data_IF_951205903012
#
_entry.id   IF_951205903012
#
_cell.length_a   1.000
_cell.length_b   1.000
_cell.length_c   1.000
_cell.angle_alpha   90.00
_cell.angle_beta   90.00
_cell.angle_gamma   90.00
#
_symmetry.space_group_name_H-M   'P 1'
#
loop_
_entity.id
_entity.type
_entity.pdbx_description
1 polymer ?
#
# COMPACT_ATOMS: atom_id res chain seq x y z
N UNK A 1 1.59 5.17 -6.96
CA UNK A 1 0.28 4.09 -6.85
C UNK A 1 -0.75 4.92 -6.74
N UNK A 2 -2.11 5.13 -7.86
CA UNK A 2 -3.15 5.44 -7.88
C UNK A 2 -3.63 4.46 -7.10
N UNK A 3 -5.13 5.31 -6.24
CA UNK A 3 -5.97 4.86 -4.72
C UNK A 3 -6.33 3.92 -5.77
N UNK A 4 -6.76 3.78 -6.66
CA UNK A 4 -7.22 2.20 -7.27
C UNK A 4 -6.77 1.10 -7.57
N UNK A 5 -5.26 1.39 -7.47
CA UNK A 5 -4.26 -0.03 -6.94
C UNK A 5 -4.38 -0.25 -6.43
N UNK A 6 -4.20 0.20 -5.25
CA UNK A 6 -4.41 0.47 -3.68
C UNK A 6 -5.04 -0.42 -3.50
N UNK A 7 -6.89 -0.14 -3.89
CA UNK A 7 -7.76 -0.39 -3.39
C UNK A 7 -7.97 -2.06 -3.81
N UNK A 8 -7.32 -2.27 -5.13
CA UNK A 8 -7.30 -3.73 -5.94
C UNK A 8 -6.66 -4.34 -4.96
N UNK A 9 -5.25 -3.78 -4.39
CA UNK A 9 -4.37 -4.96 -3.80
C UNK A 9 -4.94 -5.23 -2.24
N UNK A 10 -5.38 -4.77 -1.76
CA UNK A 10 -6.73 -4.70 -0.28
C UNK A 10 -7.25 -5.84 -1.05
N UNK A 11 -8.00 -5.42 -1.76
CA UNK A 11 -9.26 -6.48 -2.36
C UNK A 11 -8.84 -7.83 -2.45
N UNK A 12 -7.34 -8.30 -3.51
CA UNK A 12 -6.95 -9.46 -3.79
C UNK A 12 -6.09 -9.67 -2.10
N UNK A 13 -5.82 -8.81 -1.29
CA UNK A 13 -4.98 -9.37 0.24
C UNK A 13 -6.41 -9.89 1.14
N UNK A 14 -7.41 -9.25 0.85
CA UNK A 14 -8.93 -9.42 1.74
C UNK A 14 -9.45 -11.07 1.17
N UNK A 15 -9.33 -11.10 -0.37
CA UNK A 15 -9.63 -12.44 -0.42
C UNK A 15 -9.02 -13.50 -0.26
N UNK A 16 -7.09 -13.52 -0.66
CA UNK A 16 -6.77 -14.54 0.00
C UNK A 16 -6.52 -15.04 1.41
N UNK A 17 -6.76 -14.02 2.25
CA UNK A 17 -6.88 -14.29 3.53
C UNK A 17 -8.04 -14.71 3.95
N UNK A 18 -8.97 -14.45 3.17
CA UNK A 18 -10.02 -15.20 3.53
C UNK A 18 -9.97 -16.28 3.24
N UNK A 19 -9.36 -16.90 1.61
CA UNK A 19 -9.11 -17.90 1.64
C UNK A 19 -8.56 -18.82 2.29
N UNK A 20 -7.25 -18.61 2.68
CA UNK A 20 -6.27 -19.63 3.71
C UNK A 20 -7.06 -19.48 5.00
N UNK A 21 -7.77 -18.80 5.68
CA UNK A 21 -8.52 -18.62 6.33
C UNK A 21 -9.44 -20.34 6.52
N UNK A 22 -9.43 -20.03 5.39
CA UNK A 22 -11.05 -21.53 5.79
C UNK A 22 -9.87 -22.65 5.60
N UNK A 23 -8.89 -22.99 4.75
CA UNK A 23 -8.18 -23.85 4.19
C UNK A 23 -7.64 -24.13 5.67
N UNK A 24 -6.41 -23.55 6.60
CA UNK A 24 -6.60 -23.44 8.11
C UNK A 24 -7.43 -24.57 8.64
N UNK A 25 -8.91 -24.03 8.75
CA UNK A 25 -9.89 -24.26 9.27
C UNK A 25 -10.19 -25.62 9.20
N UNK A 26 -9.90 -26.20 7.55
CA UNK A 26 -10.04 -27.48 7.17
C UNK A 26 -8.97 -28.20 7.97
N UNK A 27 -7.53 -27.76 7.68
CA UNK A 27 -6.47 -28.55 8.56
C UNK A 27 -6.50 -28.46 9.63
N UNK A 28 -6.62 -28.00 10.61
CA UNK A 28 -7.00 -28.32 11.94
C UNK A 28 -8.43 -28.50 12.38
N UNK A 29 -9.08 -29.01 11.37
CA UNK A 29 -10.27 -29.77 11.94
C UNK A 29 -10.28 -31.34 12.92
N UNK A 30 -11.21 -31.48 14.11
CA UNK A 30 -10.88 -33.04 14.25
C UNK A 30 -10.58 -33.85 13.69
N UNK A 31 -11.52 -33.75 12.64
CA UNK A 31 -11.93 -34.86 11.44
C UNK A 31 -10.70 -35.26 10.82
N UNK A 32 -10.19 -34.33 10.27
CA UNK A 32 -8.97 -34.13 9.63
C UNK A 32 -7.76 -34.80 10.59
N UNK A 33 -7.55 -34.36 11.70
CA UNK A 33 -6.90 -35.01 12.88
C UNK A 33 -7.36 -36.50 12.81
N UNK A 34 -8.30 -36.95 13.23
CA UNK A 34 -8.59 -38.30 13.12
C UNK A 34 -7.73 -39.16 11.84
N UNK A 35 -8.54 -38.57 10.77
CA UNK A 35 -7.92 -39.12 9.43
C UNK A 35 -6.23 -39.30 9.62
N UNK A 36 -5.18 -38.52 9.83
CA UNK A 36 -4.03 -38.52 9.98
C UNK A 36 -3.62 -39.66 10.76
N UNK A 37 -4.25 -39.45 11.78
CA UNK A 37 -3.96 -41.03 12.93
C UNK A 37 -4.00 -42.08 12.76
N UNK A 38 -4.88 -42.14 12.15
CA UNK A 38 -5.34 -43.60 11.24
C UNK A 38 -4.38 -43.29 10.11
N UNK A 39 -3.89 -42.91 8.95
CA UNK A 39 -2.88 -42.96 8.36
C UNK A 39 -1.79 -43.09 8.67
N UNK A 40 -1.51 -42.64 10.35
CA UNK A 40 -0.37 -42.79 10.49
C UNK A 40 0.34 -44.40 11.06
N UNK A 41 -1.21 -44.92 11.49
CA UNK A 41 -1.10 -46.24 12.04
C UNK A 41 -1.33 -47.07 10.97
N UNK A 42 -1.94 -46.91 9.85
CA UNK A 42 -1.78 -47.61 8.86
C UNK A 42 -0.06 -47.63 7.90
N UNK A 43 0.53 -46.62 7.64
CA UNK A 43 1.31 -46.37 6.63
C UNK A 43 2.50 -45.81 7.31
N UNK A 44 2.49 -45.20 8.39
CA UNK A 44 3.94 -44.69 9.06
C UNK A 44 3.67 -43.30 9.31
N UNK A 45 4.43 -42.48 9.85
CA UNK A 45 4.50 -41.11 10.10
C UNK A 45 4.73 -39.89 8.95
N UNK A 46 5.36 -40.55 7.49
CA UNK A 46 5.50 -39.85 6.54
C UNK A 46 4.20 -39.04 6.09
N UNK A 47 3.17 -39.19 5.92
CA UNK A 47 2.02 -38.65 5.57
C UNK A 47 1.74 -36.94 6.33
N UNK A 48 1.93 -37.51 7.84
CA UNK A 48 1.48 -36.83 8.75
C UNK A 48 2.43 -35.31 8.91
N UNK A 49 3.51 -35.89 8.89
CA UNK A 49 4.91 -34.88 8.87
C UNK A 49 4.29 -33.82 7.75
N UNK A 50 4.37 -34.45 6.28
CA UNK A 50 4.07 -33.08 5.07
C UNK A 50 2.62 -32.55 5.52
N UNK A 51 1.90 -33.59 6.30
CA UNK A 51 0.64 -32.28 6.51
C UNK A 51 0.83 -31.43 7.49
N UNK A 52 1.41 -31.83 8.41
CA UNK A 52 1.94 -30.94 9.55
C UNK A 52 3.05 -29.98 8.89
N UNK A 53 3.60 -29.66 8.06
CA UNK A 53 4.27 -28.98 7.24
C UNK A 53 3.42 -27.73 6.43
N UNK A 54 2.68 -28.56 5.70
CA UNK A 54 1.67 -27.67 5.11
C UNK A 54 0.81 -27.04 6.24
N UNK A 55 0.07 -27.12 7.19
CA UNK A 55 -0.29 -26.51 8.34
C UNK A 55 0.47 -24.97 8.33
N UNK A 56 1.56 -25.68 9.03
CA UNK A 56 2.63 -24.30 8.82
C UNK A 56 3.20 -23.27 8.38
N UNK A 57 2.81 -24.09 7.03
CA UNK A 57 3.15 -22.82 5.46
C UNK A 57 1.87 -21.86 5.23
N UNK A 58 0.45 -22.78 6.02
CA UNK A 58 -0.74 -21.97 5.78
C UNK A 58 -0.75 -20.85 6.90
N UNK A 59 -0.51 -21.22 8.17
CA UNK A 59 0.13 -20.62 9.28
C UNK A 59 0.96 -18.77 8.72
N UNK A 60 2.28 -19.36 8.22
CA UNK A 60 2.70 -18.38 7.77
C UNK A 60 2.23 -17.62 6.66
N UNK A 61 1.66 -18.20 5.49
CA UNK A 61 1.14 -17.08 4.69
C UNK A 61 0.30 -16.32 5.00
N UNK A 62 -0.94 -16.86 6.47
CA UNK A 62 -1.83 -16.06 6.87
C UNK A 62 -0.81 -15.32 7.34
N UNK A 63 -0.32 -14.94 8.21
CA UNK A 63 0.75 -14.16 8.89
C UNK A 63 1.82 -13.06 8.10
N UNK A 64 1.89 -13.82 7.02
CA UNK A 64 2.87 -12.18 6.02
C UNK A 64 1.56 -11.65 5.30
N UNK A 65 0.42 -12.17 4.80
CA UNK A 65 -0.77 -11.36 4.49
C UNK A 65 -1.01 -9.99 5.11
N UNK A 66 -1.04 -10.53 7.09
CA UNK A 66 -1.47 -9.60 7.92
C UNK A 66 -0.69 -8.29 8.21
N UNK A 67 0.64 -8.75 7.93
CA UNK A 67 1.93 -7.88 7.88
C UNK A 67 1.72 -6.55 7.04
N UNK A 68 1.62 -7.47 5.62
CA UNK A 68 1.58 -6.45 4.22
C UNK A 68 0.12 -5.63 4.25
N UNK A 69 -0.67 -5.91 5.00
CA UNK A 69 -2.33 -5.35 4.66
C UNK A 69 -1.93 -4.05 5.62
N UNK A 70 -1.16 -4.66 7.02
CA UNK A 70 -0.37 -2.92 8.04
C UNK A 70 0.49 -2.32 7.22
N UNK A 71 1.49 -2.76 6.56
CA UNK A 71 2.22 -2.19 5.74
C UNK A 71 1.69 -1.42 4.87
N UNK A 72 0.70 -1.76 3.95
CA UNK A 72 -0.44 -0.86 2.99
C UNK A 72 -1.01 0.20 3.91
N UNK A 73 -2.14 0.02 5.08
CA UNK A 73 -2.53 1.00 6.10
C UNK A 73 -1.47 1.79 6.09
N UNK A 74 -0.30 1.53 7.06
CA UNK A 74 0.82 2.21 7.36
C UNK A 74 0.98 3.72 6.39
N UNK A 75 1.30 3.24 4.97
CA UNK A 75 1.44 3.97 3.84
C UNK A 75 0.38 4.96 3.48
N UNK A 76 -0.50 4.30 3.43
CA UNK A 76 -1.78 5.22 3.68
C UNK A 76 -1.94 6.65 4.33
N UNK A 77 -1.63 6.00 5.53
CA UNK A 77 -2.13 6.80 6.88
C UNK A 77 -1.42 7.97 6.69
N UNK A 78 0.29 7.40 6.45
CA UNK A 78 1.35 8.84 6.06
C UNK A 78 0.97 9.77 4.92
N UNK A 79 0.24 8.92 3.65
CA UNK A 79 0.14 9.84 2.72
C UNK A 79 -1.52 10.77 3.33
N UNK A 80 -1.91 10.29 4.07
CA UNK A 80 -3.17 11.15 4.77
C UNK A 80 -2.71 12.45 5.45
N UNK A 81 -1.65 12.14 6.15
CA UNK A 81 -0.95 13.16 7.05
C UNK A 81 -0.28 14.30 6.14
N UNK A 82 -0.29 14.63 4.70
CA UNK A 82 0.34 15.62 4.20
C UNK A 82 -0.66 17.03 4.54
N UNK A 83 0.53 17.71 4.52
CA UNK A 83 0.12 19.07 4.73
C UNK A 83 -0.70 19.54 4.24
N UNK A 84 -2.48 20.09 4.74
CA UNK A 84 -2.98 21.06 3.68
C UNK A 84 -2.22 22.50 3.33
N UNK A 85 -2.24 22.34 1.77
CA UNK A 85 -2.34 23.64 1.43
C UNK A 85 -3.48 24.53 1.18
N UNK A 86 -2.74 25.66 1.59
CA UNK A 86 -3.75 26.88 2.32
C UNK A 86 -4.57 27.36 0.48
N UNK A 87 -6.23 27.32 0.43
CA UNK A 87 -6.88 27.58 -1.10
C UNK A 87 -6.75 26.74 -2.04
N UNK A 88 -6.22 25.33 -1.50
CA UNK A 88 -6.14 24.24 -2.59
C UNK A 88 -6.87 22.68 -2.08
N UNK A 89 -8.49 22.51 -2.18
CA UNK A 89 -8.84 21.60 -1.23
C UNK A 89 -8.17 20.23 -2.34
N UNK A 90 -8.35 19.03 -1.78
CA UNK A 90 -7.33 18.04 -2.36
C UNK A 90 -6.26 17.69 -3.07
N UNK A 91 -5.67 18.57 -2.81
CA UNK A 91 -4.06 18.12 -3.63
C UNK A 91 -3.86 16.97 -2.81
N UNK A 92 -2.73 16.37 -3.70
CA UNK A 92 -2.63 15.04 -3.42
C UNK A 92 -1.59 15.20 -2.45
N UNK A 93 -1.13 13.95 -1.69
CA UNK A 93 -0.76 14.05 -0.79
C UNK A 93 0.97 14.46 -0.39
N UNK A 94 1.38 13.53 -1.99
CA UNK A 94 2.95 14.22 -2.23
C UNK A 94 2.93 15.48 -3.23
N UNK A 95 2.24 15.79 -3.43
CA UNK A 95 1.91 17.73 -4.05
C UNK A 95 2.20 18.65 -2.92
N UNK A 96 1.05 17.74 -2.05
CA UNK A 96 1.09 19.17 -0.86
C UNK A 96 2.26 19.19 0.40
N UNK A 97 2.81 17.45 0.26
CA UNK A 97 3.99 18.11 1.14
C UNK A 97 5.77 18.54 0.15
N UNK A 98 5.24 18.29 -1.02
CA UNK A 98 6.35 18.94 -1.79
C UNK A 98 6.65 20.72 -1.54
N UNK A 99 5.28 21.08 -1.79
CA UNK A 99 5.11 22.32 -1.91
C UNK A 99 5.46 22.96 -0.01
N UNK A 100 4.68 22.34 1.02
CA UNK A 100 4.76 22.45 2.59
C UNK A 100 6.65 22.61 2.61
N UNK A 101 7.44 21.46 2.11
CA UNK A 101 8.87 21.64 2.85
C UNK A 101 9.70 22.78 2.15
N UNK A 102 9.27 23.22 0.50
CA UNK A 102 9.77 24.61 -0.32
C UNK A 102 9.27 25.72 -0.13
N UNK A 103 8.13 25.98 0.71
CA UNK A 103 7.81 27.30 1.31
C UNK A 103 8.28 27.80 2.29
N UNK A 104 8.88 27.54 3.25
CA UNK A 104 9.80 27.64 4.13
C UNK A 104 11.62 28.51 3.31
N UNK A 105 11.14 28.23 2.00
CA UNK A 105 12.71 28.98 1.34
C UNK A 105 12.15 30.05 0.47
N UNK A 106 13.43 31.37 0.94
CA UNK A 106 13.02 32.47 0.68
C UNK A 106 13.06 32.08 -0.87
N UNK A 107 11.93 32.93 -1.63
CA UNK A 107 12.27 33.50 -2.80
C UNK A 107 11.39 31.99 -3.64
N UNK A 108 11.00 30.30 -3.53
CA UNK A 108 9.79 29.79 -3.69
C UNK A 108 8.60 31.03 -3.90
N UNK A 109 8.55 30.27 -5.15
CA UNK A 109 7.04 30.28 -5.65
C UNK A 109 6.31 29.23 -6.75
N UNK A 110 5.14 29.33 -6.64
CA UNK A 110 4.53 27.88 -7.13
C UNK A 110 2.90 28.52 -7.56
N UNK A 111 2.51 27.56 -8.67
CA UNK A 111 1.11 27.77 -9.31
C UNK A 111 0.71 26.40 -8.75
N UNK A 112 -0.39 26.03 -8.97
CA UNK A 112 -1.26 24.96 -8.68
C UNK A 112 -2.40 24.88 -9.92
N UNK A 113 -2.13 23.87 -10.91
CA UNK A 113 -3.21 24.13 -11.39
C UNK A 113 -4.30 22.76 -11.49
N UNK A 114 -5.42 22.49 -11.32
CA UNK A 114 -5.94 20.90 -11.73
C UNK A 114 -6.62 20.86 -13.31
N UNK A 115 -6.06 20.21 -14.15
CA UNK A 115 -6.06 20.23 -15.60
C UNK A 115 -7.58 18.80 -15.34
N UNK A 116 -8.72 18.51 -16.08
CA UNK A 116 -9.36 17.66 -16.17
C UNK A 116 -9.17 16.34 -16.52
N UNK A 117 -7.60 16.87 -17.68
CA UNK A 117 -7.40 15.76 -18.91
C UNK A 117 -5.88 15.28 -17.71
N UNK A 118 -4.97 16.34 -17.89
CA UNK A 118 -3.79 15.99 -17.61
C UNK A 118 -3.79 16.21 -16.14
N UNK A 119 -4.98 16.18 -15.09
CA UNK A 119 -4.47 16.06 -13.49
C UNK A 119 -3.64 16.92 -13.08
N UNK A 120 -3.51 17.24 -12.14
CA UNK A 120 -2.82 18.17 -10.89
C UNK A 120 -1.58 18.80 -11.67
N UNK A 121 -1.23 19.97 -11.88
CA UNK A 121 0.03 20.56 -12.25
C UNK A 121 0.62 21.63 -11.67
N UNK A 122 1.64 21.08 -10.91
CA UNK A 122 2.53 22.52 -9.93
C UNK A 122 3.65 22.71 -10.83
N UNK A 123 3.80 23.90 -11.42
CA UNK A 123 4.68 24.80 -11.86
C UNK A 123 5.60 25.66 -10.62
N UNK A 124 6.53 25.94 -10.60
CA UNK A 124 7.58 26.33 -9.43
C UNK A 124 8.75 26.82 -9.92
N UNK A 125 9.38 28.03 -9.12
CA UNK A 125 10.45 28.61 -9.49
C UNK A 125 11.00 29.21 -8.20
N UNK A 126 12.02 29.24 -7.87
CA UNK A 126 12.95 29.36 -6.93
C UNK A 126 14.01 30.63 -6.82
N UNK A 127 13.79 31.58 -6.81
CA UNK A 127 14.93 33.15 -6.96
C UNK A 127 16.04 33.05 -6.19
N UNK A 128 17.41 33.62 -6.46
CA UNK A 128 18.01 34.09 -5.28
C UNK A 128 17.53 35.48 -4.77
N UNK A 129 18.18 35.19 -3.48
CA UNK A 129 17.78 37.20 -3.12
C UNK A 129 18.10 38.31 -4.25
N UNK A 130 18.91 38.05 -5.07
CA UNK A 130 19.08 38.89 -5.96
C UNK A 130 18.39 38.77 -7.19
N UNK A 131 17.42 38.04 -7.12
CA UNK A 131 16.41 37.78 -7.79
C UNK A 131 16.08 36.90 -9.58
N UNK A 132 17.86 36.47 -9.28
CA UNK A 132 18.26 35.30 -10.67
C UNK A 132 16.78 34.59 -10.41
N UNK A 133 16.74 33.29 -11.25
CA UNK A 133 16.53 31.77 -10.96
C UNK A 133 17.19 30.92 -10.51
N UNK A 134 16.92 30.60 -9.22
CA UNK A 134 17.88 29.16 -9.06
C UNK A 134 17.67 28.26 -9.19
N UNK A 135 16.51 28.02 -9.49
CA UNK A 135 15.89 26.92 -10.06
C UNK A 135 14.39 26.77 -10.24
N UNK A 136 13.97 25.86 -11.25
CA UNK A 136 12.80 25.74 -11.74
C UNK A 136 12.19 24.22 -12.33
N UNK A 137 10.48 24.10 -12.39
CA UNK A 137 10.18 22.96 -12.64
C UNK A 137 8.83 22.49 -12.64
N UNK A 138 8.43 21.64 -13.43
CA UNK A 138 6.73 21.40 -13.57
C UNK A 138 6.49 19.69 -13.49
N UNK A 139 5.75 19.42 -12.21
CA UNK A 139 5.27 18.53 -11.76
C UNK A 139 3.78 18.13 -12.07
N UNK A 140 3.49 16.82 -13.39
CA UNK A 140 2.57 16.59 -13.98
C UNK A 140 2.14 14.60 -12.77
N UNK A 141 0.61 15.04 -12.27
CA UNK A 141 0.25 13.89 -11.86
C UNK A 141 -1.15 13.76 -11.92
N UNK A 142 -1.33 12.62 -12.97
CA UNK A 142 -2.77 12.21 -13.51
C UNK A 142 -3.18 11.35 -12.80
N UNK A 143 -4.33 11.63 -12.28
CA UNK A 143 -5.59 11.19 -11.50
C UNK A 143 -6.13 9.65 -12.56
N UNK A 144 -6.21 9.62 -13.84
CA UNK A 144 -6.56 8.81 -14.54
C UNK A 144 -5.67 8.46 -16.09
N UNK A 145 -4.91 8.07 -15.29
CA UNK A 145 -3.52 7.35 -16.65
C UNK A 145 -3.72 6.08 -16.40
N UNK A 146 -4.77 5.18 -17.06
CA UNK A 146 -4.99 4.10 -17.64
C UNK A 146 -3.84 3.23 -18.27
#
# INVERSE_FOLDING_TARGET
MSAAEVSQLIRIQERLLTQLQRVRKELSAPTTNQILKRLRTKIGGGPEDTFRRIATAVEEAIRSLKVFESEIKRELLDESRAPTVEGIPDLPPHLARFIAERFQSPGFTYEVSQDPVRGWTIRWKEYTPGGTVRGYGQIYERPHAW
#
